data_IF_811601242816
#
_entry.id   IF_811601242816
#
_cell.length_a   1.000
_cell.length_b   1.000
_cell.length_c   1.000
_cell.angle_alpha   90.00
_cell.angle_beta   90.00
_cell.angle_gamma   90.00
#
_symmetry.space_group_name_H-M   'P 1'
#
loop_
_entity.id
_entity.type
_entity.pdbx_description
1 polymer ?
#
# COMPACT_ATOMS: atom_id res chain seq x y z
N UNK A 1 8.57 -9.30 34.88
CA UNK A 1 9.62 -10.52 34.73
C UNK A 1 9.25 -10.74 32.87
N UNK A 2 10.23 -10.77 32.16
CA UNK A 2 10.20 -11.23 31.12
C UNK A 2 10.70 -12.39 30.81
N UNK A 3 9.97 -13.43 30.18
CA UNK A 3 10.51 -14.76 29.73
C UNK A 3 9.88 -15.13 28.39
N UNK A 4 10.83 -15.72 28.19
CA UNK A 4 10.33 -16.85 26.65
C UNK A 4 10.04 -18.33 26.84
N UNK A 5 8.86 -18.75 26.84
CA UNK A 5 8.50 -19.92 26.44
C UNK A 5 8.76 -20.73 25.08
N UNK A 6 9.41 -21.79 25.38
CA UNK A 6 9.44 -22.61 24.57
C UNK A 6 9.04 -24.38 24.35
N UNK A 7 8.40 -23.94 23.01
CA UNK A 7 7.54 -25.63 23.22
C UNK A 7 8.44 -26.68 22.10
N UNK A 8 8.41 -27.86 22.10
CA UNK A 8 8.86 -28.63 21.69
C UNK A 8 8.20 -30.01 21.41
N UNK A 9 8.38 -30.49 20.09
CA UNK A 9 7.20 -31.84 19.52
C UNK A 9 8.03 -33.18 20.42
N UNK A 10 7.52 -33.82 20.12
CA UNK A 10 7.58 -35.46 20.67
C UNK A 10 9.56 -35.61 20.58
N UNK A 11 9.69 -35.37 19.00
CA UNK A 11 11.28 -35.76 19.13
C UNK A 11 12.18 -34.77 19.20
N UNK A 12 11.77 -33.67 20.31
CA UNK A 12 12.34 -33.01 20.94
C UNK A 12 12.55 -31.62 19.69
N UNK A 13 12.17 -31.47 19.04
CA UNK A 13 12.42 -29.86 17.92
C UNK A 13 11.63 -29.01 18.16
N UNK A 14 12.28 -28.06 18.50
CA UNK A 14 11.07 -26.85 18.47
C UNK A 14 10.34 -26.19 16.97
N UNK A 15 8.83 -26.28 18.10
CA UNK A 15 8.33 -25.90 17.23
C UNK A 15 7.27 -24.21 17.93
N UNK A 16 7.64 -23.85 19.08
CA UNK A 16 6.93 -22.69 19.08
C UNK A 16 8.48 -21.83 20.10
N UNK A 17 8.00 -20.55 19.95
CA UNK A 17 8.52 -19.93 21.21
C UNK A 17 7.54 -18.84 21.47
N UNK A 18 6.96 -18.27 22.73
CA UNK A 18 6.52 -17.53 23.06
C UNK A 18 7.01 -16.38 24.04
N UNK A 19 6.99 -15.07 24.01
CA UNK A 19 7.38 -14.00 24.26
C UNK A 19 6.44 -13.59 25.91
N UNK A 20 6.89 -13.63 27.03
CA UNK A 20 5.81 -13.20 28.04
C UNK A 20 6.40 -11.99 29.10
N UNK A 21 5.38 -11.14 29.07
CA UNK A 21 5.56 -9.95 30.37
C UNK A 21 4.78 -10.50 31.34
N UNK A 22 5.34 -10.13 32.59
CA UNK A 22 3.93 -10.45 33.77
C UNK A 22 2.96 -11.16 33.59
N UNK A 23 3.50 -12.39 32.76
CA UNK A 23 2.05 -13.62 32.61
C UNK A 23 1.02 -13.19 31.45
N UNK A 24 1.78 -12.06 31.06
CA UNK A 24 1.00 -12.40 29.58
C UNK A 24 1.45 -12.13 28.53
N UNK A 25 1.33 -13.05 26.95
CA UNK A 25 2.18 -12.86 26.05
C UNK A 25 2.19 -11.48 25.47
N UNK A 26 3.17 -10.79 25.20
CA UNK A 26 3.65 -9.85 24.88
C UNK A 26 5.03 -9.39 24.50
N UNK A 27 5.32 -8.71 23.32
CA UNK A 27 6.33 -8.25 22.84
C UNK A 27 6.16 -6.87 22.25
N UNK A 28 6.96 -5.73 22.18
CA UNK A 28 6.65 -4.37 21.70
C UNK A 28 8.08 -4.26 20.23
N UNK A 29 8.98 -4.88 20.40
CA UNK A 29 10.11 -5.14 19.51
C UNK A 29 10.29 -6.46 18.46
N UNK A 30 9.01 -6.71 18.45
CA UNK A 30 8.90 -8.04 17.32
C UNK A 30 7.76 -8.85 17.86
N UNK A 31 7.50 -10.19 16.79
CA UNK A 31 6.41 -11.04 17.26
C UNK A 31 6.46 -11.99 18.69
N UNK A 32 5.36 -11.69 19.50
CA UNK A 32 5.38 -12.27 20.48
C UNK A 32 5.17 -13.73 20.60
N UNK A 33 4.85 -13.93 19.26
CA UNK A 33 4.83 -15.86 19.23
C UNK A 33 5.24 -16.12 18.11
N UNK A 34 6.50 -17.00 17.52
CA UNK A 34 6.67 -17.64 16.66
C UNK A 34 7.07 -19.00 16.81
N UNK A 35 6.09 -19.51 15.24
CA UNK A 35 5.74 -21.25 15.19
C UNK A 35 6.99 -21.40 14.04
N UNK A 36 7.43 -22.75 14.11
CA UNK A 36 8.55 -23.00 13.07
C UNK A 36 7.68 -24.40 12.58
N UNK A 37 8.14 -24.63 10.74
CA UNK A 37 7.76 -25.85 10.49
C UNK A 37 8.60 -27.29 11.30
N UNK A 38 8.16 -28.33 10.30
CA UNK A 38 9.05 -29.43 10.64
C UNK A 38 10.42 -29.14 9.99
N UNK A 39 11.49 -28.45 9.00
CA UNK A 39 12.41 -28.28 9.04
C UNK A 39 12.98 -27.24 9.39
N UNK A 40 12.15 -26.66 10.65
CA UNK A 40 13.01 -25.73 11.54
C UNK A 40 13.08 -24.28 11.24
N UNK A 41 12.06 -23.89 10.18
CA UNK A 41 12.09 -22.80 9.51
C UNK A 41 10.87 -21.81 10.29
N UNK A 42 10.58 -20.53 9.93
CA UNK A 42 9.58 -20.01 11.02
C UNK A 42 8.55 -19.90 9.86
N UNK A 43 7.43 -20.52 10.25
CA UNK A 43 6.43 -20.94 9.33
C UNK A 43 5.03 -19.43 9.50
N UNK A 44 5.17 -18.89 11.31
CA UNK A 44 4.14 -17.97 11.51
C UNK A 44 4.79 -17.10 12.41
N UNK A 45 4.66 -15.59 12.22
CA UNK A 45 4.82 -14.84 13.01
C UNK A 45 3.81 -14.18 13.62
N UNK A 46 3.37 -14.05 15.16
CA UNK A 46 2.33 -12.98 15.49
C UNK A 46 2.35 -12.16 17.00
N UNK A 47 2.43 -10.83 16.30
CA UNK A 47 2.22 -9.92 17.37
C UNK A 47 1.00 -9.48 18.11
N UNK A 48 1.39 -9.43 19.42
CA UNK A 48 0.82 -9.56 20.25
C UNK A 48 1.36 -8.62 21.60
N UNK A 49 0.24 -7.99 21.47
CA UNK A 49 0.20 -6.82 22.94
C UNK A 49 -0.75 -6.98 24.03
N UNK A 50 -0.50 -7.38 25.52
CA UNK A 50 -1.06 -7.64 26.47
C UNK A 50 -2.30 -8.75 26.36
N UNK A 51 -1.77 -10.38 25.59
CA UNK A 51 -2.91 -11.37 25.03
C UNK A 51 -3.79 -10.65 23.75
N UNK A 52 -3.88 -9.30 23.35
CA UNK A 52 -4.45 -8.74 22.13
C UNK A 52 -3.49 -9.29 21.09
N UNK A 53 -3.83 -9.48 20.16
CA UNK A 53 -3.44 -10.16 19.21
C UNK A 53 -3.70 -9.01 18.22
N UNK A 54 -2.67 -8.58 17.02
CA UNK A 54 -3.17 -7.34 16.43
C UNK A 54 -2.58 -7.78 14.83
N UNK A 55 -1.23 -8.40 14.68
CA UNK A 55 -1.15 -9.02 13.30
C UNK A 55 -0.50 -10.30 13.23
N UNK A 56 -0.73 -11.19 12.48
CA UNK A 56 0.03 -12.43 12.11
C UNK A 56 0.56 -12.88 10.99
N UNK A 57 1.79 -12.78 10.46
CA UNK A 57 2.68 -13.06 9.19
C UNK A 57 2.45 -14.57 9.15
N UNK A 58 2.08 -15.33 8.24
CA UNK A 58 2.08 -16.41 7.50
C UNK A 58 3.18 -17.29 6.35
N UNK A 59 4.25 -17.97 6.57
CA UNK A 59 4.95 -17.90 5.53
C UNK A 59 5.42 -19.27 5.54
N UNK A 60 4.75 -19.39 3.72
CA UNK A 60 5.04 -21.04 3.28
C UNK A 60 6.19 -21.23 2.76
N UNK A 61 7.09 -22.29 2.57
CA UNK A 61 7.87 -22.55 1.28
C UNK A 61 8.26 -23.83 0.68
N UNK A 62 8.46 -23.80 -0.54
CA UNK A 62 8.80 -24.73 -1.18
C UNK A 62 9.42 -25.93 -0.83
N UNK A 63 9.61 -27.23 -1.52
CA UNK A 63 10.35 -28.25 -0.83
C UNK A 63 11.65 -28.08 -1.05
N UNK A 64 11.83 -26.98 -1.75
CA UNK A 64 13.83 -26.52 -1.96
C UNK A 64 13.85 -25.13 -0.49
N UNK A 65 13.26 -25.20 0.24
CA UNK A 65 13.45 -24.23 1.13
C UNK A 65 13.01 -22.83 0.99
N UNK A 66 12.95 -22.52 -0.55
CA UNK A 66 12.45 -21.28 -0.67
C UNK A 66 11.40 -20.36 -0.36
N UNK A 67 10.92 -19.52 0.30
CA UNK A 67 9.55 -18.90 0.30
C UNK A 67 8.87 -18.94 -0.58
N UNK A 68 7.55 -19.60 -0.85
CA UNK A 68 6.58 -19.19 -1.95
C UNK A 68 5.45 -18.05 -1.44
N UNK A 69 5.44 -18.36 -0.55
CA UNK A 69 4.35 -17.40 0.05
C UNK A 69 4.46 -16.73 1.46
N UNK A 70 4.38 -15.22 1.62
CA UNK A 70 4.41 -14.52 2.35
C UNK A 70 2.50 -13.83 3.00
N UNK A 71 2.03 -14.09 4.02
CA UNK A 71 0.68 -13.06 4.40
C UNK A 71 0.43 -12.73 4.93
N UNK A 72 0.24 -11.54 5.11
CA UNK A 72 -0.56 -10.68 6.39
C UNK A 72 -1.49 -10.75 7.22
N UNK A 73 -2.08 -11.12 8.23
CA UNK A 73 -3.32 -10.92 9.12
C UNK A 73 -3.80 -9.85 10.33
N UNK A 74 -4.78 -9.28 10.19
CA UNK A 74 -5.24 -8.51 11.39
C UNK A 74 -6.42 -9.07 12.17
N UNK A 75 -6.16 -9.37 13.10
CA UNK A 75 -7.28 -9.84 13.86
C UNK A 75 -8.03 -8.97 14.64
N UNK A 76 -9.26 -8.46 13.79
CA UNK A 76 -10.13 -7.55 13.92
C UNK A 76 -11.26 -8.31 14.94
N UNK A 77 -11.75 -9.38 15.09
CA UNK A 77 -12.92 -10.00 15.65
C UNK A 77 -12.16 -11.52 16.19
N UNK A 78 -12.89 -12.13 16.67
CA UNK A 78 -13.15 -13.50 16.99
C UNK A 78 -13.86 -14.31 15.38
N UNK A 79 -14.03 -13.37 14.90
CA UNK A 79 -14.73 -14.30 13.68
C UNK A 79 -14.37 -13.79 12.00
N UNK A 80 -13.25 -13.37 12.28
CA UNK A 80 -12.78 -12.13 11.00
C UNK A 80 -10.80 -12.13 11.51
N UNK A 81 -10.76 -12.96 10.55
CA UNK A 81 -9.12 -12.47 10.50
C UNK A 81 -9.38 -12.14 8.55
N UNK A 82 -8.44 -11.06 8.49
CA UNK A 82 -8.30 -10.40 7.11
C UNK A 82 -7.17 -10.11 6.82
N UNK A 83 -6.65 -10.22 5.16
CA UNK A 83 -5.78 -10.00 4.54
C UNK A 83 -5.43 -8.51 4.74
N UNK A 84 -4.29 -8.04 5.69
CA UNK A 84 -4.17 -6.38 5.72
C UNK A 84 -2.50 -6.58 6.29
N UNK A 85 -2.49 -5.55 5.29
CA UNK A 85 -1.03 -4.84 5.95
C UNK A 85 -1.13 -3.04 5.14
N UNK A 86 -0.59 -2.23 6.37
CA UNK A 86 -0.23 -1.15 5.95
C UNK A 86 0.55 0.03 5.55
N UNK A 87 1.47 -0.98 5.49
CA UNK A 87 3.36 -0.52 5.27
C UNK A 87 3.79 -1.51 4.02
N UNK A 88 2.91 -1.88 3.30
CA UNK A 88 3.48 -3.52 1.98
C UNK A 88 2.41 -4.14 1.76
N UNK A 89 2.63 -5.11 0.71
CA UNK A 89 1.72 -5.90 0.34
C UNK A 89 0.86 -7.31 0.85
N UNK A 90 -0.17 -7.00 1.58
CA UNK A 90 -0.55 -8.23 2.79
C UNK A 90 -0.10 -9.38 1.97
N UNK A 91 -0.01 -9.78 0.64
CA UNK A 91 -0.19 -11.12 0.38
C UNK A 91 1.00 -10.70 -0.81
N UNK A 92 2.21 -11.72 -0.87
CA UNK A 92 3.13 -11.82 -1.40
C UNK A 92 2.97 -13.80 -2.06
N UNK A 93 3.26 -13.92 -3.33
CA UNK A 93 4.23 -15.15 -3.30
C UNK A 93 5.04 -15.49 -4.70
N UNK A 94 5.87 -15.90 -4.61
CA UNK A 94 7.28 -16.56 -5.27
C UNK A 94 7.32 -18.46 -5.97
N UNK A 95 7.67 -18.35 -7.68
CA UNK A 95 7.83 -19.62 -8.12
C UNK A 95 8.88 -20.12 -6.71
N UNK A 96 9.57 -21.59 -7.71
CA UNK A 96 10.23 -22.01 -6.92
C UNK A 96 11.28 -21.75 -7.15
N UNK A 97 12.23 -21.44 -8.25
CA UNK A 97 13.23 -20.63 -8.46
C UNK A 97 13.72 -18.98 -7.70
N UNK A 98 12.25 -18.59 -6.96
CA UNK A 98 12.41 -17.82 -5.87
C UNK A 98 12.08 -16.31 -6.63
N UNK A 99 11.74 -16.33 -8.09
CA UNK A 99 11.20 -15.11 -8.95
C UNK A 99 9.82 -14.71 -7.90
N UNK A 100 9.72 -13.54 -8.15
CA UNK A 100 8.27 -12.77 -7.41
C UNK A 100 7.16 -13.44 -8.70
N UNK A 101 6.16 -13.68 -8.28
CA UNK A 101 5.00 -14.23 -9.15
C UNK A 101 3.61 -13.15 -8.93
N UNK A 102 3.34 -12.84 -7.43
CA UNK A 102 2.55 -12.01 -7.46
C UNK A 102 2.58 -11.23 -5.94
N UNK A 103 2.15 -9.96 -6.40
CA UNK A 103 2.22 -9.24 -4.78
C UNK A 103 0.57 -8.47 -4.86
N UNK A 104 -0.11 -8.61 -3.46
CA UNK A 104 -1.58 -7.91 -3.39
C UNK A 104 -1.51 -7.10 -2.19
N UNK A 105 -2.52 -6.08 -2.56
CA UNK A 105 -2.28 -4.95 -1.43
C UNK A 105 -3.82 -4.99 -0.92
N UNK A 106 -4.06 -5.67 0.47
CA UNK A 106 -5.23 -5.58 0.96
C UNK A 106 -5.50 -4.92 2.29
N UNK A 107 -6.78 -4.07 2.28
CA UNK A 107 -7.28 -3.55 3.37
C UNK A 107 -8.63 -4.07 3.18
N UNK A 108 -9.17 -4.02 5.26
CA UNK A 108 -10.40 -4.75 5.49
C UNK A 108 -11.27 -5.91 4.62
N UNK A 109 -9.97 -6.57 4.04
CA UNK A 109 -10.35 -7.89 3.36
C UNK A 109 -11.24 -7.66 2.07
N UNK A 110 -10.45 -6.27 1.39
CA UNK A 110 -10.75 -6.46 0.15
C UNK A 110 -9.05 -5.57 -0.67
N UNK A 111 -8.94 -5.77 -1.71
CA UNK A 111 -7.73 -5.06 -2.88
C UNK A 111 -8.08 -3.71 -2.66
N UNK A 112 -7.01 -2.94 -2.33
CA UNK A 112 -6.71 -1.77 -2.18
C UNK A 112 -5.49 -0.96 -2.10
N UNK A 113 -5.36 -0.03 -2.85
CA UNK A 113 -3.91 0.76 -2.73
C UNK A 113 -4.34 2.20 -3.55
N UNK A 114 -3.80 2.95 -3.02
CA UNK A 114 -3.74 4.53 -3.74
C UNK A 114 -2.86 5.27 -4.24
N UNK A 115 -2.06 4.26 -4.46
CA UNK A 115 -0.16 5.20 -4.84
C UNK A 115 0.21 4.32 -5.69
N UNK A 116 -0.68 3.30 -6.12
CA UNK A 116 -0.40 2.10 -7.11
C UNK A 116 -0.84 0.98 -7.59
N UNK A 117 -0.54 0.41 -8.48
CA UNK A 117 -1.68 -1.11 -9.03
C UNK A 117 -1.92 -1.61 -7.31
N UNK A 118 -3.02 -2.30 -6.83
CA UNK A 118 -3.36 -3.00 -5.96
C UNK A 118 -2.67 -4.52 -6.04
N UNK A 119 -2.99 -4.79 -7.29
CA UNK A 119 -2.08 -6.18 -7.96
C UNK A 119 -1.32 -6.22 -8.85
N UNK A 120 -0.23 -6.84 -8.38
CA UNK A 120 0.81 -6.87 -9.79
C UNK A 120 1.07 -8.58 -9.98
N UNK A 121 1.35 -8.90 -11.24
CA UNK A 121 1.31 -10.36 -11.43
C UNK A 121 2.55 -10.48 -12.43
N UNK A 122 3.61 -11.52 -12.64
CA UNK A 122 4.82 -11.78 -13.22
C UNK A 122 4.86 -13.02 -13.46
N UNK A 123 5.34 -13.09 -14.94
CA UNK A 123 5.83 -14.31 -15.58
C UNK A 123 7.07 -15.03 -14.95
N UNK A 124 7.08 -16.12 -15.58
CA UNK A 124 8.22 -17.14 -14.53
C UNK A 124 9.73 -16.90 -14.85
N UNK A 125 9.66 -15.81 -16.09
CA UNK A 125 11.01 -15.19 -16.19
C UNK A 125 11.42 -13.89 -15.47
N UNK A 126 10.46 -13.55 -14.34
CA UNK A 126 9.71 -12.05 -13.98
C UNK A 126 9.82 -11.04 -14.65
N UNK A 127 9.20 -11.48 -16.08
CA UNK A 127 8.88 -10.02 -16.74
C UNK A 127 7.14 -9.99 -15.87
N UNK A 128 6.69 -8.20 -15.94
CA UNK A 128 5.50 -8.07 -15.62
C UNK A 128 4.50 -8.12 -16.49
N UNK A 129 3.78 -9.25 -16.10
CA UNK A 129 2.57 -9.47 -16.88
C UNK A 129 0.90 -8.91 -16.86
N UNK A 130 0.73 -8.21 -15.76
CA UNK A 130 -0.43 -7.49 -15.43
C UNK A 130 -0.14 -6.55 -13.99
N UNK A 131 -1.10 -5.81 -14.52
CA UNK A 131 -1.14 -5.13 -13.56
C UNK A 131 -2.82 -4.38 -13.14
N UNK A 132 -3.44 -4.13 -11.92
CA UNK A 132 -4.46 -3.81 -11.60
C UNK A 132 -4.92 -2.95 -10.58
N UNK A 133 -5.26 -2.02 -10.82
CA UNK A 133 -5.53 -0.60 -10.27
C UNK A 133 -7.23 -0.52 -9.26
N UNK A 134 -7.00 -1.05 -7.71
CA UNK A 134 -8.35 -1.64 -7.14
C UNK A 134 -8.17 -0.61 -6.19
N UNK A 135 -9.46 0.16 -5.64
CA UNK A 135 -9.76 1.22 -4.47
C UNK A 135 -10.78 0.44 -4.05
N UNK A 136 -11.20 0.03 -2.46
CA UNK A 136 -12.00 -0.50 -1.78
C UNK A 136 -12.70 -1.70 -2.52
N UNK A 137 -11.82 -2.60 -3.35
CA UNK A 137 -12.14 -3.90 -3.81
C UNK A 137 -12.99 -3.85 -6.01
N UNK A 138 -12.78 -2.48 -5.72
CA UNK A 138 -13.27 -1.65 -7.11
C UNK A 138 -12.11 -1.34 -8.41
N UNK A 139 -12.03 -2.08 -8.91
CA UNK A 139 -10.67 -1.06 -9.96
C UNK A 139 -11.47 0.27 -10.32
N UNK A 140 -10.21 0.74 -10.04
CA UNK A 140 -9.86 2.15 -10.17
C UNK A 140 -8.49 2.78 -10.56
N UNK A 141 -8.45 3.73 -11.59
CA UNK A 141 -7.65 4.66 -11.56
C UNK A 141 -7.92 6.13 -12.39
N UNK A 142 -7.49 7.58 -11.84
CA UNK A 142 -7.33 8.35 -12.66
C UNK A 142 -6.64 8.85 -13.55
N UNK A 143 -5.86 8.37 -13.55
CA UNK A 143 -4.99 8.68 -14.52
C UNK A 143 -4.28 7.58 -15.89
N UNK A 144 -5.48 6.67 -16.01
CA UNK A 144 -4.91 5.83 -17.17
C UNK A 144 -5.86 3.99 -17.06
N UNK A 145 -5.93 3.44 -17.70
CA UNK A 145 -6.59 2.63 -17.38
C UNK A 145 -6.43 1.35 -16.31
N UNK A 146 -7.69 1.21 -15.58
CA UNK A 146 -7.32 0.25 -14.56
C UNK A 146 -7.35 -1.39 -14.64
N UNK A 147 -6.47 -1.88 -15.52
CA UNK A 147 -6.18 -2.87 -15.83
C UNK A 147 -4.53 -2.67 -17.12
N UNK A 148 -4.29 -3.35 -16.72
CA UNK A 148 -2.61 -3.41 -18.01
C UNK A 148 -2.24 -4.66 -18.22
N UNK A 149 -1.87 -5.42 -19.37
CA UNK A 149 -1.78 -6.56 -19.80
C UNK A 149 -0.29 -6.28 -20.58
N UNK A 150 0.47 -7.49 -20.31
CA UNK A 150 1.68 -7.67 -21.03
C UNK A 150 2.14 -8.49 -21.69
N UNK A 151 2.70 -9.07 -22.77
CA UNK A 151 3.43 -10.20 -22.95
C UNK A 151 4.73 -10.09 -22.28
N UNK A 152 5.52 -11.53 -22.77
CA UNK A 152 5.99 -12.13 -22.06
C UNK A 152 7.22 -11.44 -22.76
N UNK A 153 7.27 -10.32 -24.01
CA UNK A 153 8.61 -9.69 -24.51
C UNK A 153 8.28 -8.25 -23.93
N UNK A 154 7.68 -8.01 -23.02
CA UNK A 154 7.15 -6.27 -22.82
C UNK A 154 6.21 -6.05 -23.17
N UNK A 155 6.05 -6.41 -24.40
CA UNK A 155 4.85 -5.59 -25.12
C UNK A 155 3.43 -5.81 -24.82
N UNK A 156 2.69 -4.39 -24.03
CA UNK A 156 1.51 -3.96 -23.71
C UNK A 156 0.39 -4.32 -24.66
N UNK A 157 -0.28 -5.59 -24.13
CA UNK A 157 -1.44 -5.88 -24.98
C UNK A 157 -2.28 -5.67 -24.93
N UNK A 158 -3.25 -5.30 -23.53
CA UNK A 158 -4.44 -4.82 -23.32
C UNK A 158 -4.61 -3.61 -21.88
N UNK A 159 -5.25 -2.64 -22.55
CA UNK A 159 -5.50 -1.61 -21.56
C UNK A 159 -7.36 -2.09 -21.69
N UNK A 160 -7.68 -1.90 -20.01
CA UNK A 160 -9.61 -2.60 -19.57
C UNK A 160 -9.55 -0.86 -18.73
N UNK A 161 -10.36 -0.44 -19.12
CA UNK A 161 -10.63 0.83 -18.30
C UNK A 161 -11.70 0.31 -17.50
N UNK A 162 -12.08 -0.58 -16.64
CA UNK A 162 -13.06 -0.38 -15.18
C UNK A 162 -13.40 0.96 -14.83
N UNK A 163 -14.69 1.08 -14.96
CA UNK A 163 -15.16 2.36 -14.56
C UNK A 163 -16.52 1.55 -13.38
N UNK A 164 -15.73 2.41 -12.12
CA UNK A 164 -16.91 3.06 -11.43
C UNK A 164 -18.18 3.81 -12.32
N UNK A 165 -18.92 3.34 -12.40
CA UNK A 165 -20.41 4.29 -13.55
C UNK A 165 -20.32 5.73 -12.75
N UNK A 166 -20.11 6.15 -11.85
CA UNK A 166 -19.38 7.65 -11.81
C UNK A 166 -18.27 7.58 -10.50
N UNK A 167 -17.33 7.92 -10.64
CA UNK A 167 -16.52 8.96 -9.98
C UNK A 167 -16.87 10.30 -9.17
N UNK A 168 -17.23 10.36 -7.87
CA UNK A 168 -17.22 11.07 -8.01
C UNK A 168 -16.90 11.70 -6.29
N UNK A 169 -16.04 12.91 -6.47
CA UNK A 169 -14.63 13.40 -5.37
C UNK A 169 -15.85 14.69 -4.25
N UNK A 170 -15.92 14.13 -2.86
CA UNK A 170 -16.67 14.95 -2.17
C UNK A 170 -15.35 15.78 -0.69
N UNK A 171 -15.80 17.07 -0.91
CA UNK A 171 -14.88 17.50 0.58
C UNK A 171 -16.41 18.65 0.86
N UNK A 172 -16.20 17.69 2.87
CA UNK A 172 -17.65 18.39 3.95
C UNK A 172 -18.42 18.17 2.85
N UNK A 173 -19.21 17.18 2.59
CA UNK A 173 -20.39 16.85 1.71
C UNK A 173 -20.85 17.41 0.48
N UNK A 174 -19.69 18.20 -0.10
CA UNK A 174 -19.74 19.36 -1.67
C UNK A 174 -18.60 18.62 -2.74
N UNK A 175 -18.90 18.55 -3.64
CA UNK A 175 -18.16 18.04 -5.01
C UNK A 175 -17.05 19.14 -4.89
N UNK A 176 -15.79 18.34 -4.95
CA UNK A 176 -14.21 19.45 -5.06
C UNK A 176 -13.18 18.30 -5.15
N UNK A 177 -12.75 18.98 -6.32
CA UNK A 177 -11.15 18.54 -6.19
C UNK A 177 -10.29 19.26 -6.80
N UNK A 178 -9.17 19.56 -6.57
CA UNK A 178 -8.48 20.61 -7.64
C UNK A 178 -7.20 19.83 -8.33
N UNK A 179 -7.05 18.62 -8.63
CA UNK A 179 -5.77 18.06 -9.44
C UNK A 179 -6.73 17.48 -10.59
N UNK A 180 -8.13 16.83 -10.45
CA UNK A 180 -8.95 16.66 -11.71
C UNK A 180 -10.17 17.10 -11.60
N UNK A 181 -10.85 16.21 -12.50
CA UNK A 181 -12.45 16.66 -12.37
C UNK A 181 -12.99 15.96 -11.13
N UNK A 182 -14.06 16.28 -10.28
CA UNK A 182 -14.68 16.18 -9.50
C UNK A 182 -15.84 15.46 -9.80
N UNK A 183 -16.30 14.93 -10.69
CA UNK A 183 -17.21 14.25 -11.47
C UNK A 183 -16.89 13.68 -13.00
N UNK A 184 -16.78 12.29 -12.87
CA UNK A 184 -16.86 11.61 -13.91
C UNK A 184 -17.60 10.73 -14.50
N UNK A 185 -17.99 10.43 -15.70
CA UNK A 185 -19.23 9.82 -15.92
C UNK A 185 -18.73 9.25 -17.31
N UNK A 186 -18.85 8.03 -17.50
CA UNK A 186 -18.59 6.96 -18.68
C UNK A 186 -19.75 5.93 -19.12
N UNK A 187 -20.00 5.70 -20.10
CA UNK A 187 -20.64 4.43 -20.26
C UNK A 187 -20.07 3.10 -20.52
N UNK A 188 -21.00 2.12 -19.93
CA UNK A 188 -20.71 0.93 -20.56
C UNK A 188 -19.14 0.15 -21.12
N UNK A 189 -19.52 0.66 -22.23
CA UNK A 189 -17.86 0.63 -23.32
C UNK A 189 -16.82 0.99 -22.76
N UNK A 190 -16.64 1.91 -21.65
CA UNK A 190 -15.56 2.54 -21.34
C UNK A 190 -15.30 3.74 -21.47
N UNK A 191 -16.57 4.40 -22.42
CA UNK A 191 -15.93 5.83 -23.49
C UNK A 191 -16.34 6.68 -22.17
N UNK A 192 -15.65 7.90 -21.90
CA UNK A 192 -16.01 8.75 -20.95
C UNK A 192 -16.89 10.18 -21.73
N UNK A 193 -18.13 10.19 -20.92
CA UNK A 193 -19.17 10.57 -21.58
C UNK A 193 -19.13 12.08 -20.81
N UNK A 194 -18.89 12.71 -19.93
CA UNK A 194 -18.86 13.35 -18.98
C UNK A 194 -17.65 13.58 -17.92
N UNK A 195 -17.17 14.54 -18.17
CA UNK A 195 -16.33 15.66 -17.15
C UNK A 195 -16.85 16.97 -15.87
N UNK A 196 -17.06 16.73 -15.22
CA UNK A 196 -17.00 17.81 -14.31
C UNK A 196 -16.61 18.34 -13.48
N UNK A 197 -16.01 19.46 -13.03
CA UNK A 197 -14.85 20.22 -12.44
C UNK A 197 -15.71 21.31 -11.35
N UNK A 198 -15.33 20.49 -10.14
CA UNK A 198 -15.78 21.24 -8.91
C UNK A 198 -14.75 22.18 -7.85
N UNK A 199 -14.79 22.88 -6.97
CA UNK A 199 -14.32 22.74 -6.42
C UNK A 199 -15.27 23.86 -5.10
N UNK A 200 -15.17 23.50 -4.02
CA UNK A 200 -16.46 23.94 -2.66
C UNK A 200 -17.76 23.49 -3.25
N UNK A 201 -18.09 22.72 -3.75
CA UNK A 201 -19.70 22.41 -4.41
C UNK A 201 -20.05 23.25 -5.24
N UNK A 202 -18.80 24.49 -6.29
CA UNK A 202 -19.16 24.85 -7.30
C UNK A 202 -18.48 24.73 -8.66
N UNK A 203 -19.74 24.43 -9.30
CA UNK A 203 -18.61 23.42 -11.11
C UNK A 203 -17.76 25.07 -11.58
N UNK A 204 -17.05 24.54 -11.65
CA UNK A 204 -15.46 25.18 -12.12
C UNK A 204 -15.24 24.82 -13.45
N UNK A 205 -15.03 25.98 -14.31
CA UNK A 205 -14.56 25.98 -15.84
C UNK A 205 -13.09 25.00 -15.72
N UNK A 206 -12.65 23.59 -15.94
CA UNK A 206 -11.60 23.06 -16.07
C UNK A 206 -10.38 24.11 -16.17
N UNK A 207 -10.73 24.87 -17.63
CA UNK A 207 -9.70 26.06 -17.62
C UNK A 207 -9.34 26.34 -16.37
N UNK A 208 -10.23 26.86 -15.62
CA UNK A 208 -9.52 27.55 -14.37
C UNK A 208 -9.21 27.05 -13.45
N UNK A 209 -9.27 25.77 -12.98
CA UNK A 209 -8.91 25.21 -11.98
C UNK A 209 -7.34 24.76 -12.59
N UNK A 210 -7.32 24.52 -14.28
CA UNK A 210 -6.03 23.74 -14.64
C UNK A 210 -4.81 25.17 -14.86
N UNK A 211 -5.49 26.29 -14.82
CA UNK A 211 -4.62 27.63 -14.78
C UNK A 211 -4.22 27.76 -13.70
N UNK A 212 -5.39 27.77 -12.77
CA UNK A 212 -4.92 28.41 -10.65
C UNK A 212 -4.01 27.48 -10.40
N UNK A 213 -4.12 26.30 -10.88
CA UNK A 213 -2.68 24.93 -10.63
C UNK A 213 -1.62 25.25 -11.23
N UNK A 214 -1.55 25.80 -12.53
CA UNK A 214 -0.17 26.31 -12.98
C UNK A 214 0.30 27.58 -12.32
N UNK A 215 -0.48 28.38 -12.43
CA UNK A 215 0.02 29.45 -11.90
C UNK A 215 0.49 29.33 -9.92
N UNK A 216 -0.32 28.37 -9.01
CA UNK A 216 0.36 28.28 -8.00
C UNK A 216 1.32 27.41 -8.15
N UNK A 217 2.17 26.33 -8.85
CA UNK A 217 3.21 25.69 -9.20
C UNK A 217 4.19 26.89 -9.81
N UNK A 218 4.37 27.57 -10.55
CA UNK A 218 4.78 28.96 -11.29
C UNK A 218 5.12 29.40 -10.01
N UNK A 219 4.11 30.07 -8.63
CA UNK A 219 4.42 30.90 -7.96
C UNK A 219 5.30 30.07 -6.89
N UNK A 220 5.02 29.02 -6.64
CA UNK A 220 5.85 27.93 -5.67
C UNK A 220 7.05 27.81 -6.00
N UNK A 221 7.39 27.93 -7.25
CA UNK A 221 8.95 27.73 -8.24
C UNK A 221 9.41 29.10 -8.21
N UNK A 222 8.53 30.03 -8.35
CA UNK A 222 9.12 31.48 -7.72
C UNK A 222 9.19 31.76 -6.75
N UNK A 223 9.10 31.60 -5.73
CA UNK A 223 9.01 31.57 -4.63
C UNK A 223 10.38 30.86 -4.07
N UNK A 224 10.41 29.50 -4.42
CA UNK A 224 11.59 28.70 -3.97
C UNK A 224 12.71 29.37 -5.00
N UNK A 225 12.57 29.97 -5.94
CA UNK A 225 14.07 30.86 -6.73
C UNK A 225 13.98 31.85 -5.71
N UNK A 226 13.26 32.93 -5.51
CA UNK A 226 13.85 33.82 -4.82
C UNK A 226 14.22 33.82 -3.00
N UNK A 227 13.24 32.26 -2.07
CA UNK A 227 14.56 32.30 -1.50
C UNK A 227 15.43 31.48 -0.89
N UNK A 228 16.02 30.90 -2.66
CA UNK A 228 17.14 30.23 -2.67
C UNK A 228 18.41 31.60 -3.06
N UNK A 229 17.87 32.37 -3.59
CA UNK A 229 18.75 33.64 -4.01
C UNK A 229 18.86 34.72 -3.23
N UNK A 230 18.08 34.63 -2.15
CA UNK A 230 18.01 35.66 -0.78
C UNK A 230 18.38 34.88 0.34
N UNK A 231 18.62 33.62 0.16
CA UNK A 231 19.24 32.58 1.05
C UNK A 231 21.00 32.85 0.89
N UNK A 232 21.41 32.92 -0.02
CA UNK A 232 22.79 32.86 -0.87
C UNK A 232 23.48 34.53 -0.32
N UNK A 233 22.69 35.18 0.16
CA UNK A 233 22.89 36.85 0.55
C UNK A 233 23.16 36.67 2.18
N UNK A 234 22.59 35.41 2.53
CA UNK A 234 22.70 35.96 4.29
C UNK A 234 23.66 35.15 4.93
N UNK A 235 24.33 35.81 5.64
CA UNK A 235 25.64 35.56 6.08
C UNK A 235 25.48 34.05 6.92
N UNK A 236 26.65 33.01 6.92
CA UNK A 236 26.55 31.89 8.19
C UNK A 236 26.26 31.72 9.53
N UNK A 237 26.31 33.20 10.02
CA UNK A 237 25.71 33.00 11.38
C UNK A 237 24.23 33.21 11.44
N UNK A 238 23.63 34.48 10.58
CA UNK A 238 22.38 34.22 10.73
C UNK A 238 21.59 33.16 10.18
N UNK A 239 22.36 32.30 8.93
CA UNK A 239 21.66 30.94 8.75
C UNK A 239 21.46 29.95 10.01
N UNK A 240 22.67 29.66 10.99
CA UNK A 240 22.72 29.34 11.98
C UNK A 240 21.51 29.34 12.76
N UNK A 241 21.30 30.48 13.31
CA UNK A 241 20.21 30.87 14.05
C UNK A 241 18.82 30.39 13.71
N UNK A 242 18.44 30.71 12.29
CA UNK A 242 17.10 30.01 11.70
C UNK A 242 16.98 29.12 11.65
N UNK A 243 18.32 27.89 11.40
CA UNK A 243 18.47 26.73 11.66
C UNK A 243 18.06 26.50 12.76
N UNK A 244 17.94 26.53 13.82
CA UNK A 244 18.19 26.61 15.28
C UNK A 244 16.66 26.55 15.66
N UNK A 245 16.05 27.50 14.72
CA UNK A 245 14.24 27.33 14.86
C UNK A 245 13.33 26.52 14.29
N UNK A 246 14.40 25.61 13.00
CA UNK A 246 13.14 24.87 12.42
C UNK A 246 13.27 23.52 12.78
N UNK A 247 13.98 23.00 13.71
CA UNK A 247 13.99 21.67 14.82
C UNK A 247 11.94 21.47 14.84
#
# INVERSE_FOLDING_TARGET
MQTIKRELNEDGVLIKETWMCDGQIHRTDGPAVRCMDADGNICQETWILNNECHETCILNRHPNGKLKIEQWWVDESEDSERLQRTDGPAYQCWNDDGTLAAEEWWVDGKHHRTDGPAMQYWNADGTLSTEHWILDGKHHRTDGPAVQCWNDDGTLTTEEWFIATAEEWFLDGKHHRTDGPAVQRWNDDGTLTAEEWWVDGKKTPRRTIVLARARAKVLRSSRLLILANAVQRVSADSLSVIGGFLK
#
